data_IF_413074112037
#
_entry.id   IF_413074112037
#
_cell.length_a   1.000
_cell.length_b   1.000
_cell.length_c   1.000
_cell.angle_alpha   90.00
_cell.angle_beta   90.00
_cell.angle_gamma   90.00
#
_symmetry.space_group_name_H-M   'P 1'
#
loop_
_entity.id
_entity.type
_entity.pdbx_description
1 polymer ?
#
# COMPACT_ATOMS: atom_id res chain seq x y z
N UNK A 1 -59.17 -46.24 49.19
CA UNK A 1 -58.37 -45.19 48.32
C UNK A 1 -57.64 -45.03 47.91
N UNK A 2 -57.59 -44.84 46.27
CA UNK A 2 -56.68 -45.78 45.71
C UNK A 2 -55.56 -44.22 45.05
N UNK A 3 -54.04 -44.73 45.32
CA UNK A 3 -53.31 -43.16 45.19
C UNK A 3 -52.40 -43.78 43.90
N UNK A 4 -52.61 -43.09 42.94
CA UNK A 4 -52.21 -43.11 41.19
C UNK A 4 -50.91 -42.57 41.00
N UNK A 5 -49.64 -43.00 41.17
CA UNK A 5 -48.30 -42.67 40.64
C UNK A 5 -47.96 -42.20 39.37
N UNK A 6 -47.95 -41.17 38.85
CA UNK A 6 -47.26 -40.97 37.36
C UNK A 6 -46.24 -40.75 37.29
N UNK A 7 -45.18 -41.38 36.68
CA UNK A 7 -43.84 -41.47 36.57
C UNK A 7 -44.18 -40.57 35.53
N UNK A 8 -43.31 -39.77 35.66
CA UNK A 8 -42.42 -38.51 34.57
C UNK A 8 -41.56 -38.78 33.89
N UNK A 9 -41.45 -39.56 32.91
CA UNK A 9 -40.04 -39.17 32.24
C UNK A 9 -39.50 -38.43 31.47
N UNK A 10 -38.45 -38.04 32.19
CA UNK A 10 -37.97 -36.67 31.86
C UNK A 10 -37.22 -36.95 30.49
N UNK A 11 -36.88 -36.92 29.39
CA UNK A 11 -35.94 -37.11 28.11
C UNK A 11 -35.05 -36.09 28.06
N UNK A 12 -34.23 -36.60 28.73
CA UNK A 12 -32.42 -35.95 28.60
C UNK A 12 -32.34 -35.74 26.82
N UNK A 13 -32.91 -34.41 26.19
CA UNK A 13 -31.72 -34.13 25.05
C UNK A 13 -30.66 -33.99 25.14
N UNK A 14 -29.43 -34.36 24.93
CA UNK A 14 -28.35 -34.49 25.22
C UNK A 14 -27.80 -34.00 24.09
N UNK A 15 -27.64 -32.37 23.51
CA UNK A 15 -27.40 -31.74 22.25
C UNK A 15 -25.52 -31.74 22.47
N UNK A 16 -25.35 -32.59 21.90
CA UNK A 16 -23.91 -32.41 21.20
C UNK A 16 -23.57 -31.75 20.85
N UNK A 17 -22.72 -30.70 21.40
CA UNK A 17 -21.93 -29.21 20.81
C UNK A 17 -20.86 -29.58 19.86
N UNK A 18 -20.89 -30.41 18.87
CA UNK A 18 -19.77 -30.33 18.67
C UNK A 18 -19.15 -28.73 17.97
N UNK A 19 -18.26 -28.65 18.83
CA UNK A 19 -16.81 -27.59 18.69
C UNK A 19 -16.13 -28.02 17.65
N UNK A 20 -16.79 -27.31 16.22
CA UNK A 20 -15.90 -27.15 15.12
C UNK A 20 -14.86 -26.62 15.75
N UNK A 21 -13.38 -27.26 15.81
CA UNK A 21 -12.25 -26.59 16.17
C UNK A 21 -12.12 -26.03 14.61
N UNK A 22 -12.40 -24.49 14.14
CA UNK A 22 -11.90 -24.38 12.61
C UNK A 22 -10.57 -24.35 11.97
N UNK A 23 -10.54 -24.84 11.33
CA UNK A 23 -9.23 -25.08 10.42
C UNK A 23 -9.65 -24.24 9.61
N UNK A 24 -8.79 -23.00 9.79
CA UNK A 24 -8.60 -22.29 8.75
C UNK A 24 -9.05 -22.17 7.72
N UNK A 25 -10.21 -21.24 7.44
CA UNK A 25 -10.55 -21.03 5.79
C UNK A 25 -9.93 -20.67 4.93
N UNK A 26 -9.84 -21.84 3.90
CA UNK A 26 -8.82 -21.63 2.83
C UNK A 26 -9.41 -20.00 2.03
N UNK A 27 -8.14 -19.45 2.23
CA UNK A 27 -8.16 -18.05 1.09
C UNK A 27 -7.67 -18.59 -0.37
N UNK A 28 -8.31 -18.32 -1.45
CA UNK A 28 -7.75 -18.34 -2.56
C UNK A 28 -6.41 -17.74 -3.47
N UNK A 29 -6.63 -16.73 -2.77
CA UNK A 29 -5.84 -15.58 -3.09
C UNK A 29 -4.10 -15.62 -2.09
N UNK A 30 -4.11 -16.49 -0.83
CA UNK A 30 -3.04 -16.52 0.09
C UNK A 30 -2.87 -18.12 -0.35
N UNK A 31 -3.49 -18.96 -0.26
CA UNK A 31 -3.26 -20.30 -0.32
C UNK A 31 -3.35 -20.98 -1.60
N UNK A 32 -3.83 -20.67 -2.56
CA UNK A 32 -4.38 -21.30 -3.90
C UNK A 32 -3.51 -20.58 -4.83
N UNK A 33 -3.66 -19.81 -5.10
CA UNK A 33 -3.40 -18.40 -6.22
C UNK A 33 -2.00 -18.54 -6.26
N UNK A 34 -0.50 -18.52 -5.50
CA UNK A 34 0.36 -18.47 -5.32
C UNK A 34 0.98 -20.09 -6.12
N UNK A 35 0.10 -20.88 -5.58
CA UNK A 35 0.54 -22.49 -6.17
C UNK A 35 -0.14 -22.57 -7.64
N UNK A 36 -0.73 -22.29 -8.04
CA UNK A 36 -0.97 -21.98 -9.54
C UNK A 36 -0.44 -20.96 -10.14
N UNK A 37 0.53 -19.62 -10.09
CA UNK A 37 0.74 -19.05 -10.80
C UNK A 37 2.16 -19.37 -10.83
N UNK A 38 2.66 -20.23 -9.64
CA UNK A 38 4.12 -20.53 -9.55
C UNK A 38 4.36 -21.76 -10.72
N UNK A 39 3.57 -22.85 -10.70
CA UNK A 39 2.98 -23.75 -11.60
C UNK A 39 2.75 -23.93 -12.93
N UNK A 40 1.46 -23.30 -13.11
CA UNK A 40 0.49 -23.79 -14.22
C UNK A 40 0.49 -22.37 -14.72
N UNK A 41 0.62 -21.35 -14.57
CA UNK A 41 -0.15 -19.69 -15.74
C UNK A 41 0.86 -19.53 -16.02
N UNK A 42 1.92 -19.90 -16.62
CA UNK A 42 3.07 -20.03 -17.45
C UNK A 42 2.21 -20.78 -18.95
N UNK A 43 1.59 -21.90 -18.62
CA UNK A 43 0.93 -22.30 -19.76
C UNK A 43 -0.63 -21.97 -19.69
N UNK A 44 -0.99 -21.77 -18.49
CA UNK A 44 -2.76 -21.93 -18.32
C UNK A 44 -3.03 -20.68 -17.63
N UNK A 45 -2.52 -19.21 -18.54
CA UNK A 45 -2.41 -18.08 -17.86
C UNK A 45 -3.30 -17.05 -19.13
N UNK A 46 -3.56 -15.97 -18.65
CA UNK A 46 -3.89 -14.51 -19.71
C UNK A 46 -3.56 -14.62 -20.70
N UNK A 47 -2.05 -14.44 -20.73
CA UNK A 47 -0.83 -14.70 -22.15
C UNK A 47 -0.84 -16.16 -23.09
N UNK A 48 -1.27 -17.14 -22.41
CA UNK A 48 -1.15 -18.83 -23.33
C UNK A 48 -2.43 -19.40 -22.15
N UNK A 49 -3.30 -20.03 -23.22
CA UNK A 49 -4.29 -20.67 -22.87
C UNK A 49 -4.41 -21.61 -23.92
N UNK A 50 -2.96 -22.94 -23.48
CA UNK A 50 -3.30 -24.03 -23.45
C UNK A 50 -4.37 -25.05 -23.28
N UNK A 51 -4.93 -25.53 -23.98
CA UNK A 51 -6.24 -26.47 -24.30
C UNK A 51 -7.11 -25.67 -24.12
N UNK A 52 -7.25 -24.33 -24.46
CA UNK A 52 -8.27 -22.86 -24.04
C UNK A 52 -8.53 -22.71 -22.56
N UNK A 53 -7.74 -23.43 -21.26
CA UNK A 53 -7.92 -23.11 -19.93
C UNK A 53 -7.06 -21.68 -19.77
N UNK A 54 -7.83 -21.11 -18.80
CA UNK A 54 -7.11 -19.79 -18.36
C UNK A 54 -7.82 -20.07 -16.62
N UNK A 55 -6.73 -20.40 -15.65
CA UNK A 55 -6.18 -20.95 -14.30
C UNK A 55 -6.33 -19.46 -13.29
N UNK A 56 -5.97 -18.13 -13.96
CA UNK A 56 -6.61 -17.37 -13.37
C UNK A 56 -7.68 -16.16 -13.01
N UNK A 57 -9.02 -17.02 -14.52
CA UNK A 57 -9.60 -16.80 -14.34
C UNK A 57 -11.03 -18.05 -13.92
N UNK A 58 -11.46 -17.46 -12.86
CA UNK A 58 -12.66 -18.00 -12.48
C UNK A 58 -13.87 -19.00 -13.55
N UNK A 59 -14.43 -17.97 -13.77
CA UNK A 59 -15.23 -18.75 -15.41
C UNK A 59 -14.62 -19.44 -16.18
N UNK A 60 -13.26 -19.14 -16.52
CA UNK A 60 -12.33 -20.37 -17.27
C UNK A 60 -11.97 -21.71 -16.95
N UNK A 61 -12.06 -21.18 -15.23
CA UNK A 61 -11.36 -22.81 -14.83
C UNK A 61 -12.58 -23.87 -14.13
N UNK A 62 -13.79 -22.92 -14.61
CA UNK A 62 -15.25 -23.77 -14.36
C UNK A 62 -15.98 -24.53 -15.75
N UNK A 63 -15.22 -23.62 -16.70
CA UNK A 63 -16.01 -23.78 -18.03
C UNK A 63 -15.94 -25.16 -18.68
N UNK A 64 -16.55 -26.17 -19.20
CA UNK A 64 -16.00 -26.76 -20.29
C UNK A 64 -14.95 -26.88 -20.80
N UNK A 65 -13.63 -27.97 -21.16
CA UNK A 65 -12.74 -28.06 -21.79
C UNK A 65 -13.49 -28.54 -23.24
N UNK A 66 -12.45 -28.29 -24.10
CA UNK A 66 -12.66 -29.12 -25.49
C UNK A 66 -12.29 -30.72 -25.30
N UNK A 67 -11.97 -31.33 -24.18
CA UNK A 67 -12.19 -32.38 -23.71
C UNK A 67 -13.58 -32.96 -23.65
N UNK A 68 -14.38 -32.27 -23.32
CA UNK A 68 -15.55 -32.07 -22.72
C UNK A 68 -15.67 -32.28 -20.86
N UNK A 69 -14.42 -31.76 -20.13
CA UNK A 69 -13.96 -32.16 -19.22
C UNK A 69 -13.97 -30.62 -18.63
N UNK A 70 -13.80 -30.45 -17.06
CA UNK A 70 -14.09 -29.00 -16.29
C UNK A 70 -12.37 -29.12 -15.52
N UNK A 71 -11.53 -28.08 -15.17
CA UNK A 71 -10.57 -28.34 -14.79
C UNK A 71 -10.98 -28.08 -13.36
N UNK A 72 -12.17 -27.04 -12.89
CA UNK A 72 -12.29 -27.03 -11.50
C UNK A 72 -14.10 -27.39 -11.75
N UNK A 73 -14.42 -28.44 -11.06
CA UNK A 73 -15.76 -28.89 -10.49
C UNK A 73 -15.75 -28.30 -9.15
N UNK A 74 -16.45 -27.55 -8.61
CA UNK A 74 -16.85 -27.00 -7.03
C UNK A 74 -17.50 -27.60 -6.71
N UNK A 75 -16.98 -28.49 -5.37
CA UNK A 75 -17.53 -29.46 -4.21
C UNK A 75 -17.18 -30.91 -4.83
N UNK A 76 -16.37 -31.25 -5.95
CA UNK A 76 -16.18 -32.25 -6.44
C UNK A 76 -14.75 -32.41 -6.87
N UNK A 77 -13.42 -32.82 -6.23
CA UNK A 77 -11.91 -32.84 -6.30
C UNK A 77 -12.15 -33.58 -7.32
N UNK A 78 -12.66 -35.08 -7.06
CA UNK A 78 -12.38 -36.07 -8.34
C UNK A 78 -13.13 -35.90 -10.02
N UNK A 79 -14.07 -35.29 -9.69
CA UNK A 79 -14.66 -34.87 -10.84
C UNK A 79 -13.85 -34.00 -11.36
N UNK A 80 -12.47 -33.30 -10.97
CA UNK A 80 -12.04 -31.88 -11.37
C UNK A 80 -11.02 -32.50 -12.18
N UNK A 81 -10.91 -32.03 -13.60
CA UNK A 81 -9.68 -32.69 -14.33
C UNK A 81 -8.21 -31.62 -13.91
N UNK A 82 -8.06 -30.58 -13.17
CA UNK A 82 -7.39 -30.54 -12.21
C UNK A 82 -6.47 -31.49 -11.45
N UNK A 83 -7.58 -32.00 -10.68
CA UNK A 83 -6.79 -33.05 -9.67
C UNK A 83 -6.38 -34.02 -10.15
N UNK A 84 -6.91 -34.44 -11.26
CA UNK A 84 -6.69 -36.26 -11.92
C UNK A 84 -5.38 -36.04 -12.78
N UNK A 85 -4.97 -34.68 -13.53
CA UNK A 85 -3.57 -34.49 -13.77
C UNK A 85 -2.72 -34.18 -12.89
N UNK A 86 -2.71 -33.95 -11.74
CA UNK A 86 -1.46 -33.43 -10.48
C UNK A 86 -1.43 -35.09 -9.89
N UNK A 87 -2.20 -35.72 -9.78
CA UNK A 87 -2.37 -37.44 -9.40
C UNK A 87 -2.21 -38.35 -10.00
N UNK A 88 -1.81 -38.00 -11.30
CA UNK A 88 -2.11 -39.34 -12.21
C UNK A 88 -0.80 -40.21 -12.71
N UNK A 89 -0.18 -40.64 -12.79
CA UNK A 89 1.48 -41.81 -13.10
C UNK A 89 1.23 -41.87 -14.74
N UNK A 90 0.25 -41.17 -15.10
CA UNK A 90 0.19 -41.34 -16.78
C UNK A 90 1.53 -39.63 -17.08
N UNK A 91 2.52 -39.99 -17.60
CA UNK A 91 3.22 -39.20 -18.34
C UNK A 91 2.95 -38.18 -18.98
N UNK A 92 1.67 -38.66 -20.05
CA UNK A 92 1.08 -37.68 -20.46
C UNK A 92 0.16 -36.67 -20.49
N UNK A 93 -0.54 -37.62 -19.55
CA UNK A 93 -1.52 -36.37 -18.64
C UNK A 93 -1.13 -35.42 -17.64
N UNK A 94 0.07 -35.83 -16.89
CA UNK A 94 0.70 -35.12 -15.71
C UNK A 94 0.71 -33.83 -16.02
N UNK A 95 0.18 -33.24 -14.99
CA UNK A 95 0.63 -31.44 -14.73
C UNK A 95 1.47 -31.60 -14.06
N UNK A 96 2.89 -30.30 -13.49
CA UNK A 96 3.25 -29.73 -14.77
C UNK A 96 3.74 -31.01 -15.24
N UNK A 97 4.39 -30.99 -16.99
CA UNK A 97 4.55 -32.09 -17.42
C UNK A 97 6.11 -32.21 -17.00
N UNK A 98 6.71 -33.19 -17.08
CA UNK A 98 8.24 -33.85 -16.72
C UNK A 98 9.50 -32.80 -17.09
N UNK A 99 9.29 -32.47 -18.16
CA UNK A 99 10.52 -31.98 -19.04
C UNK A 99 10.14 -30.08 -18.86
N UNK A 100 8.90 -29.65 -17.73
CA UNK A 100 8.44 -28.20 -18.12
C UNK A 100 8.22 -27.62 -16.51
N UNK A 101 8.43 -28.47 -15.38
CA UNK A 101 8.40 -28.34 -14.36
C UNK A 101 8.91 -29.02 -13.01
N UNK A 102 8.46 -28.80 -11.95
CA UNK A 102 8.45 -29.69 -10.61
C UNK A 102 7.28 -30.33 -10.52
N UNK A 103 6.92 -31.39 -10.00
CA UNK A 103 5.77 -31.93 -9.46
C UNK A 103 5.56 -30.91 -8.24
N UNK A 104 4.04 -30.93 -8.19
CA UNK A 104 3.84 -30.02 -6.70
C UNK A 104 4.23 -31.20 -5.88
N UNK A 105 4.12 -30.38 -4.62
CA UNK A 105 4.01 -31.13 -2.99
C UNK A 105 3.00 -31.52 -2.87
N UNK A 106 2.99 -32.56 -2.21
CA UNK A 106 1.92 -33.62 -1.77
C UNK A 106 0.87 -32.63 -0.79
N UNK A 107 0.94 -31.54 0.39
CA UNK A 107 0.92 -30.63 1.10
C UNK A 107 -0.01 -29.15 -0.14
N UNK A 108 0.75 -29.34 -1.32
CA UNK A 108 -0.20 -28.81 -1.97
C UNK A 108 -0.98 -29.00 -2.87
N UNK A 109 -0.91 -30.45 -2.88
CA UNK A 109 -1.76 -30.89 -4.21
C UNK A 109 -3.24 -31.03 -2.91
N UNK A 110 -3.48 -31.86 -1.86
CA UNK A 110 -4.05 -31.87 -0.62
C UNK A 110 -4.57 -30.21 -0.30
N UNK A 111 -3.86 -29.39 -0.71
CA UNK A 111 -4.93 -28.14 -0.45
C UNK A 111 -5.57 -27.43 -1.93
N UNK A 112 -5.18 -27.85 -2.75
CA UNK A 112 -6.01 -27.69 -4.03
C UNK A 112 -7.20 -28.63 -3.93
N UNK A 113 -7.17 -29.48 -3.37
CA UNK A 113 -8.19 -30.94 -3.11
C UNK A 113 -9.50 -30.49 -2.30
N UNK A 114 -8.99 -29.60 -0.85
CA UNK A 114 -9.45 -29.08 -0.18
C UNK A 114 -10.27 -28.00 -1.00
N UNK A 115 -9.59 -27.18 -1.01
CA UNK A 115 -10.46 -26.08 -2.01
C UNK A 115 -11.30 -26.27 -2.70
N UNK A 116 -11.14 -27.36 -3.48
CA UNK A 116 -12.36 -27.56 -4.29
C UNK A 116 -13.34 -28.60 -3.70
N UNK A 117 -12.83 -29.27 -3.13
CA UNK A 117 -14.81 -29.83 -2.28
C UNK A 117 -14.72 -28.68 -0.94
N UNK A 118 -14.33 -27.55 -0.61
CA UNK A 118 -15.13 -26.76 0.12
C UNK A 118 -16.29 -25.80 -1.02
N UNK A 119 -16.04 -25.84 -2.17
CA UNK A 119 -16.89 -25.44 -3.25
C UNK A 119 -15.65 -24.33 -4.16
N UNK A 120 -15.01 -24.85 -3.96
CA UNK A 120 -13.78 -23.67 -4.59
C UNK A 120 -13.89 -22.09 -4.61
N UNK A 121 -14.07 -21.72 -3.23
CA UNK A 121 -14.41 -20.69 -3.35
C UNK A 121 -13.35 -19.19 -4.02
N UNK A 122 -13.73 -18.61 -5.04
CA UNK A 122 -12.41 -17.73 -5.79
C UNK A 122 -12.89 -16.76 -5.11
N UNK A 123 -11.50 -15.54 -4.92
CA UNK A 123 -11.77 -14.83 -4.42
C UNK A 123 -10.21 -13.47 -4.73
N UNK A 124 -10.50 -12.44 -4.34
CA UNK A 124 -9.73 -11.42 -4.60
C UNK A 124 -9.04 -11.43 -2.91
N UNK A 125 -7.66 -11.07 -3.27
CA UNK A 125 -6.89 -10.40 -2.40
C UNK A 125 -7.32 -9.52 -1.70
N UNK A 126 -7.28 -10.15 -0.70
CA UNK A 126 -7.78 -8.65 0.87
C UNK A 126 -7.30 -7.16 0.48
N UNK A 127 -6.38 -6.88 0.34
CA UNK A 127 -6.64 -5.60 -0.22
C UNK A 127 -7.37 -4.74 -1.67
N UNK A 128 -7.58 -5.87 -2.10
CA UNK A 128 -8.60 -5.91 -3.60
C UNK A 128 -10.47 -5.80 -3.24
N UNK A 129 -10.14 -6.25 -1.48
CA UNK A 129 -11.76 -6.54 -1.19
C UNK A 129 -12.67 -5.29 -0.41
N UNK A 130 -13.40 -4.64 -0.58
CA UNK A 130 -14.22 -3.48 -0.21
C UNK A 130 -13.75 -3.71 1.33
N UNK A 131 -13.61 -2.93 1.82
CA UNK A 131 -13.45 -2.44 3.60
C UNK A 131 -14.92 -2.82 4.16
N UNK A 132 -15.05 -3.65 5.20
CA UNK A 132 -16.17 -4.48 5.93
C UNK A 132 -15.91 -3.78 7.24
N UNK A 133 -17.43 -3.25 8.09
CA UNK A 133 -16.91 -3.09 9.37
C UNK A 133 -16.55 -4.37 9.92
N UNK A 134 -15.65 -4.09 10.94
CA UNK A 134 -14.95 -5.02 12.11
C UNK A 134 -15.58 -5.04 13.24
N UNK A 135 -16.18 -6.27 13.77
CA UNK A 135 -16.47 -5.90 15.30
C UNK A 135 -15.28 -6.90 16.00
N UNK A 136 -14.42 -5.35 16.87
CA UNK A 136 -13.59 -6.02 17.65
C UNK A 136 -14.24 -7.37 18.72
N UNK A 137 -13.36 -7.99 18.50
CA UNK A 137 -13.26 -9.56 19.07
C UNK A 137 -13.45 -9.39 21.19
N UNK A 138 -14.13 -10.01 21.39
CA UNK A 138 -14.50 -10.49 23.14
C UNK A 138 -13.23 -11.26 23.12
N UNK A 139 -12.35 -10.11 24.55
CA UNK A 139 -11.41 -11.35 24.98
C UNK A 139 -11.33 -11.15 26.22
N UNK A 140 -10.94 -11.69 27.48
CA UNK A 140 -10.86 -11.73 28.59
C UNK A 140 -10.03 -11.08 29.66
N UNK A 141 -8.70 -10.75 29.09
CA UNK A 141 -7.96 -9.76 30.11
C UNK A 141 -8.32 -8.05 29.89
N UNK A 142 -9.75 -8.08 30.15
CA UNK A 142 -10.33 -6.17 29.64
C UNK A 142 -10.05 -5.14 30.43
N UNK A 143 -8.78 -5.51 31.49
CA UNK A 143 -8.53 -4.37 32.20
C UNK A 143 -7.31 -3.63 31.25
N UNK A 144 -6.50 -4.71 30.91
CA UNK A 144 -5.64 -3.96 29.58
C UNK A 144 -6.10 -2.98 28.66
N UNK A 145 -7.06 -3.15 27.80
CA UNK A 145 -8.04 -2.58 27.01
C UNK A 145 -8.19 -0.85 27.39
N UNK A 146 -7.40 -0.11 26.50
CA UNK A 146 -7.02 1.19 26.41
C UNK A 146 -8.34 1.74 24.87
N UNK A 147 -7.97 0.91 23.85
CA UNK A 147 -8.86 1.41 22.44
C UNK A 147 -9.07 0.20 21.85
N UNK A 148 -10.31 0.12 21.02
CA UNK A 148 -10.20 -1.27 20.15
C UNK A 148 -9.36 -2.09 19.75
N UNK A 149 -7.96 -1.58 19.30
CA UNK A 149 -7.12 -1.74 18.19
C UNK A 149 -6.53 -3.15 19.63
N UNK A 150 -6.80 -2.50 21.02
CA UNK A 150 -5.83 -3.55 21.85
C UNK A 150 -6.70 -4.50 21.81
N UNK A 151 -8.01 -5.16 21.63
CA UNK A 151 -8.97 -5.94 21.65
C UNK A 151 -8.58 -7.20 20.43
N UNK A 152 -8.19 -6.67 19.32
CA UNK A 152 -7.76 -7.49 18.39
C UNK A 152 -6.15 -7.86 18.62
N UNK A 153 -5.38 -7.25 19.44
CA UNK A 153 -3.99 -7.50 19.86
C UNK A 153 -3.92 -8.59 21.15
N UNK A 154 -4.85 -8.71 22.15
CA UNK A 154 -5.32 -9.53 22.90
C UNK A 154 -5.63 -10.50 22.41
N UNK A 155 -6.89 -10.71 21.80
CA UNK A 155 -6.98 -12.11 20.98
C UNK A 155 -6.40 -12.78 20.65
N UNK A 156 -5.43 -12.55 19.90
CA UNK A 156 -3.84 -12.94 19.17
C UNK A 156 -3.66 -13.31 20.19
N UNK A 157 -3.01 -12.75 21.50
CA UNK A 157 -2.33 -13.25 22.98
C UNK A 157 -2.88 -14.48 23.26
N UNK A 158 -4.24 -13.75 23.74
CA UNK A 158 -4.74 -15.58 24.46
C UNK A 158 -4.92 -16.51 23.27
N UNK A 159 -4.86 -16.16 22.40
CA UNK A 159 -5.07 -17.47 21.27
C UNK A 159 -3.31 -18.22 21.35
N UNK A 160 -2.79 -17.83 21.27
CA UNK A 160 -1.41 -18.04 21.85
C UNK A 160 -0.91 -18.55 23.13
N UNK A 161 -1.74 -18.36 24.12
CA UNK A 161 -1.89 -18.82 25.70
C UNK A 161 -0.34 -17.64 26.30
N UNK A 162 -0.23 -16.58 25.76
CA UNK A 162 0.63 -15.16 25.72
C UNK A 162 -0.06 -13.96 26.63
N UNK A 163 0.41 -13.50 27.83
CA UNK A 163 -0.01 -12.60 28.35
C UNK A 163 0.75 -11.22 27.95
N UNK A 164 0.12 -9.88 28.17
CA UNK A 164 0.36 -8.68 27.46
C UNK A 164 1.74 -8.47 28.59
N UNK A 165 3.27 -7.63 28.29
CA UNK A 165 4.34 -7.62 28.80
C UNK A 165 3.65 -6.32 30.09
N UNK A 166 4.08 -6.00 31.17
CA UNK A 166 4.13 -5.42 32.11
C UNK A 166 4.58 -4.27 31.84
N UNK A 167 3.48 -3.14 31.59
CA UNK A 167 3.95 -1.66 31.57
C UNK A 167 5.20 -1.05 31.97
N UNK A 168 5.89 -0.40 30.99
CA UNK A 168 6.98 0.13 30.95
C UNK A 168 7.06 1.37 31.86
N UNK A 169 8.13 1.53 32.38
CA UNK A 169 8.80 2.41 33.50
C UNK A 169 8.71 3.99 32.87
N UNK A 170 8.26 5.03 33.53
CA UNK A 170 7.97 6.25 32.81
C UNK A 170 9.51 6.57 32.13
N UNK A 171 11.11 6.47 32.61
CA UNK A 171 11.72 6.90 32.14
C UNK A 171 12.02 6.22 30.94
N UNK A 172 11.91 4.65 30.60
CA UNK A 172 11.65 4.09 29.33
C UNK A 172 10.06 4.50 28.23
N UNK A 173 9.40 4.68 28.86
CA UNK A 173 8.12 5.01 28.27
C UNK A 173 8.34 6.76 27.38
N UNK A 174 8.90 7.70 28.11
CA UNK A 174 9.02 8.89 27.65
C UNK A 174 10.06 8.98 26.78
N UNK A 175 11.47 8.01 26.77
CA UNK A 175 12.41 7.47 25.27
C UNK A 175 11.60 6.97 24.43
N UNK A 176 10.91 5.82 24.55
CA UNK A 176 10.44 5.25 23.34
C UNK A 176 9.59 6.00 22.64
N UNK A 177 8.38 6.42 23.08
CA UNK A 177 7.78 8.00 22.72
C UNK A 177 8.26 9.04 21.73
N UNK A 178 9.23 9.40 22.26
CA UNK A 178 10.29 10.26 22.01
C UNK A 178 10.80 9.90 20.51
N UNK A 179 11.37 8.66 20.62
CA UNK A 179 11.92 8.29 19.58
C UNK A 179 11.54 8.04 18.15
N UNK A 180 10.09 6.90 18.89
CA UNK A 180 9.02 6.75 17.38
C UNK A 180 8.47 8.37 17.17
N UNK A 181 7.68 8.99 17.74
CA UNK A 181 7.52 9.84 17.18
C UNK A 181 7.60 10.94 16.37
N UNK A 182 9.18 11.62 17.13
CA UNK A 182 10.00 12.40 16.39
C UNK A 182 11.11 12.63 16.29
N UNK A 183 12.16 11.13 16.39
CA UNK A 183 13.12 10.70 16.35
C UNK A 183 14.56 11.40 17.08
N UNK A 184 13.79 11.82 18.38
CA UNK A 184 15.34 12.37 18.81
C UNK A 184 14.88 12.24 20.40
N UNK A 185 16.29 12.33 21.22
CA UNK A 185 16.03 11.93 22.91
C UNK A 185 14.97 12.91 23.18
N UNK A 186 14.60 12.40 24.57
CA UNK A 186 14.00 13.65 25.33
C UNK A 186 15.03 14.56 25.95
N UNK A 187 14.66 15.86 26.55
CA UNK A 187 15.87 16.32 27.29
C UNK A 187 15.43 16.27 28.16
N UNK A 188 16.55 16.50 29.58
CA UNK A 188 16.47 16.14 30.60
C UNK A 188 15.02 16.65 31.28
N UNK A 189 15.04 17.92 31.39
CA UNK A 189 13.72 18.48 31.89
C UNK A 189 12.51 17.95 31.68
N UNK A 190 12.17 17.48 30.03
CA UNK A 190 11.12 16.27 30.11
C UNK A 190 11.05 15.62 30.44
N UNK A 191 12.02 14.51 30.77
CA UNK A 191 12.06 13.51 31.26
C UNK A 191 11.36 13.89 32.97
N UNK A 192 11.90 14.81 33.62
CA UNK A 192 12.11 15.04 34.88
C UNK A 192 10.37 15.39 34.97
N UNK A 193 10.06 16.08 34.33
CA UNK A 193 8.55 16.56 34.30
C UNK A 193 7.93 15.68 33.92
N UNK A 194 7.87 14.50 33.07
CA UNK A 194 6.69 13.56 32.84
C UNK A 194 7.00 12.93 33.90
N UNK A 195 8.29 12.25 34.17
CA UNK A 195 8.75 11.08 35.40
C UNK A 195 7.53 11.70 36.79
N UNK A 196 7.47 13.17 37.09
CA UNK A 196 6.86 13.77 38.23
C UNK A 196 5.52 13.56 38.16
N UNK A 197 5.00 13.93 36.70
CA UNK A 197 3.96 13.81 36.38
C UNK A 197 2.73 12.91 37.23
N UNK A 198 1.72 13.03 38.14
CA UNK A 198 1.50 11.64 39.15
C UNK A 198 -0.32 12.06 37.92
N UNK A 199 -0.10 12.73 36.96
CA UNK A 199 -1.69 13.13 36.70
C UNK A 199 -2.13 11.73 35.94
N UNK A 200 -3.51 10.86 36.02
CA UNK A 200 -3.74 10.35 34.81
C UNK A 200 -3.84 10.54 33.43
N UNK A 201 -3.54 11.76 32.77
CA UNK A 201 -3.49 12.58 31.96
C UNK A 201 -1.71 12.46 31.49
N UNK A 202 -1.17 11.99 31.97
CA UNK A 202 0.32 12.84 31.90
C UNK A 202 0.92 11.89 30.69
N UNK A 203 0.55 10.89 30.49
CA UNK A 203 0.52 9.89 29.05
C UNK A 203 0.49 10.34 27.60
N UNK A 204 -1.19 11.41 27.44
CA UNK A 204 -1.54 12.17 26.43
C UNK A 204 -1.09 13.12 26.40
N UNK A 205 -0.75 14.08 27.55
CA UNK A 205 0.20 15.07 27.30
C UNK A 205 1.10 14.72 26.81
N UNK A 206 2.25 13.77 27.08
CA UNK A 206 3.15 13.43 26.21
C UNK A 206 3.03 13.49 25.04
N UNK A 207 1.62 12.86 24.49
CA UNK A 207 1.77 12.58 23.07
C UNK A 207 1.19 13.57 22.90
N UNK A 208 0.97 14.25 23.08
CA UNK A 208 0.20 15.31 22.29
C UNK A 208 1.37 16.67 22.04
N UNK A 209 2.16 16.83 23.06
CA UNK A 209 3.35 17.62 22.88
C UNK A 209 4.58 16.89 22.17
N UNK A 210 4.44 15.73 21.69
CA UNK A 210 5.48 15.02 20.72
C UNK A 210 4.69 15.48 19.45
N UNK A 211 3.26 15.12 19.34
CA UNK A 211 3.01 15.17 18.05
C UNK A 211 2.40 16.78 17.40
N UNK A 212 2.41 17.85 18.19
CA UNK A 212 2.68 19.16 18.41
C UNK A 212 4.20 19.32 17.71
N UNK A 213 4.89 18.59 18.03
CA UNK A 213 6.59 19.44 17.51
C UNK A 213 6.47 19.23 16.17
N UNK A 214 7.39 20.21 15.27
CA UNK A 214 7.38 20.15 14.56
C UNK A 214 8.94 19.15 13.60
N UNK A 215 9.59 18.28 14.52
CA UNK A 215 10.28 17.03 14.29
C UNK A 215 9.33 15.89 14.13
N UNK A 216 8.23 15.75 14.53
CA UNK A 216 6.90 14.94 14.28
C UNK A 216 7.34 14.90 12.49
N UNK A 217 7.02 15.96 11.84
CA UNK A 217 7.02 16.14 10.08
C UNK A 217 8.03 16.02 9.88
N UNK A 218 9.36 16.11 10.30
CA UNK A 218 10.45 16.00 10.01
C UNK A 218 10.75 14.38 10.06
N UNK A 219 10.21 13.69 11.48
CA UNK A 219 10.61 12.77 11.06
C UNK A 219 9.91 11.20 10.28
N UNK A 220 8.55 12.19 10.01
CA UNK A 220 7.78 11.30 9.26
C UNK A 220 7.44 11.21 7.95
N UNK A 221 8.03 12.74 7.40
CA UNK A 221 8.10 12.90 5.93
C UNK A 221 9.25 12.25 5.65
N UNK A 222 10.34 11.92 6.35
CA UNK A 222 11.38 11.22 5.55
C UNK A 222 10.82 9.60 4.55
N UNK A 223 9.97 9.41 5.45
CA UNK A 223 9.31 7.87 4.95
C UNK A 223 8.76 8.22 3.77
N UNK A 224 8.03 9.17 3.41
CA UNK A 224 7.59 9.54 2.17
C UNK A 224 8.50 10.17 1.45
N UNK A 225 9.17 10.89 1.97
CA UNK A 225 10.54 11.19 0.80
C UNK A 225 11.40 10.23 0.15
N UNK A 226 11.57 9.40 0.80
CA UNK A 226 11.75 8.01 0.73
C UNK A 226 11.14 7.45 -0.44
N UNK A 227 9.97 7.36 -0.30
CA UNK A 227 8.88 6.90 -1.49
C UNK A 227 8.73 7.70 -2.53
N UNK A 228 8.39 8.41 -2.49
CA UNK A 228 8.80 9.53 -3.62
C UNK A 228 9.78 9.94 -4.20
N UNK A 229 11.16 8.97 -3.78
CA UNK A 229 12.29 8.87 -3.99
C UNK A 229 13.37 10.09 -4.27
N UNK A 230 13.06 11.11 -3.17
CA UNK A 230 13.35 12.59 -3.38
C UNK A 230 15.18 12.48 -2.98
N UNK A 231 15.47 13.34 -4.03
CA UNK A 231 17.37 13.63 -4.26
C UNK A 231 17.02 15.04 -4.45
N UNK A 232 18.55 15.60 -3.62
CA UNK A 232 18.77 16.96 -3.78
C UNK A 232 19.95 17.21 -4.95
N UNK A 233 19.91 16.00 -6.05
CA UNK A 233 20.56 16.07 -7.03
C UNK A 233 19.42 15.23 -8.53
N UNK A 234 20.22 15.50 -9.67
CA UNK A 234 19.62 14.66 -11.03
C UNK A 234 19.60 13.06 -10.70
N UNK A 235 20.56 12.35 -9.96
CA UNK A 235 20.73 11.07 -9.58
C UNK A 235 21.18 10.18 -10.92
N UNK A 236 21.90 10.89 -11.84
CA UNK A 236 22.33 10.26 -13.19
C UNK A 236 23.27 10.77 -13.42
N UNK A 237 24.70 10.44 -14.38
CA UNK A 237 25.81 10.37 -14.88
C UNK A 237 26.59 11.68 -14.05
N UNK A 238 26.08 12.99 -14.77
CA UNK A 238 26.65 14.35 -14.13
C UNK A 238 26.30 15.00 -12.65
N UNK A 239 25.12 14.02 -12.62
CA UNK A 239 24.50 14.39 -11.18
C UNK A 239 24.48 15.59 -10.49
N UNK A 240 23.76 16.77 -11.25
CA UNK A 240 23.85 17.96 -10.88
C UNK A 240 23.10 18.47 -9.47
N UNK A 241 23.39 19.32 -9.07
CA UNK A 241 22.35 19.57 -7.50
C UNK A 241 21.10 20.26 -8.15
N UNK A 242 20.19 19.91 -7.41
CA UNK A 242 18.71 20.37 -8.05
C UNK A 242 18.21 21.70 -6.83
N UNK A 243 18.90 22.75 -6.97
CA UNK A 243 18.69 23.83 -5.80
C UNK A 243 17.17 24.15 -5.25
N UNK A 244 16.45 24.02 -6.02
CA UNK A 244 15.03 24.03 -5.26
C UNK A 244 14.74 22.91 -4.93
N UNK A 245 14.86 21.45 -4.85
CA UNK A 245 14.52 20.16 -4.25
C UNK A 245 13.58 20.34 -3.09
N UNK A 246 14.84 20.84 -2.17
CA UNK A 246 14.44 21.20 -0.54
C UNK A 246 12.78 21.61 -0.51
N UNK A 247 12.65 22.28 -1.38
CA UNK A 247 11.04 23.13 -1.09
C UNK A 247 10.14 21.88 -0.88
N UNK A 248 9.95 20.59 -1.45
CA UNK A 248 9.37 19.90 -1.85
C UNK A 248 9.44 18.80 -0.94
N UNK A 249 10.19 18.99 0.12
CA UNK A 249 11.14 18.22 1.38
C UNK A 249 9.85 18.41 1.89
N UNK A 250 10.06 20.16 2.72
CA UNK A 250 9.48 20.97 3.22
C UNK A 250 8.67 21.23 3.23
N UNK A 251 7.57 21.41 1.73
CA UNK A 251 5.96 20.91 1.60
C UNK A 251 5.79 19.43 2.26
N UNK A 252 6.11 18.44 1.98
CA UNK A 252 6.07 17.26 3.02
C UNK A 252 6.05 17.47 4.52
N UNK A 253 6.92 17.87 4.80
CA UNK A 253 7.20 18.15 6.07
C UNK A 253 6.30 18.77 7.12
N UNK A 254 5.81 20.38 6.51
CA UNK A 254 5.04 21.14 6.92
C UNK A 254 3.41 20.40 6.68
N UNK A 255 3.15 19.54 5.55
CA UNK A 255 1.94 19.03 5.54
C UNK A 255 1.32 17.90 6.43
N UNK A 256 2.43 16.78 6.72
CA UNK A 256 2.27 16.09 7.84
C UNK A 256 2.29 17.07 9.15
N UNK A 257 3.06 17.71 9.47
CA UNK A 257 3.05 18.85 10.88
C UNK A 257 1.55 19.48 10.92
N UNK A 258 0.80 19.70 9.62
CA UNK A 258 -0.23 20.46 9.63
C UNK A 258 -1.13 18.74 9.94
N UNK A 259 -1.00 17.95 9.75
CA UNK A 259 -2.22 16.98 9.79
C UNK A 259 -3.29 16.69 8.55
N UNK A 260 -2.80 17.31 7.43
CA UNK A 260 -3.06 17.37 6.38
C UNK A 260 -4.06 15.84 5.72
N UNK A 261 -5.34 15.84 5.35
CA UNK A 261 -6.02 14.87 5.23
C UNK A 261 -5.30 13.70 4.14
N UNK A 262 -5.39 12.73 4.20
CA UNK A 262 -4.47 11.75 3.45
C UNK A 262 -4.89 11.89 1.76
N UNK A 263 -6.25 12.11 1.44
CA UNK A 263 -7.06 12.24 0.31
C UNK A 263 -6.33 13.32 -0.68
N UNK A 264 -6.25 14.70 0.51
CA UNK A 264 -6.07 16.40 0.30
C UNK A 264 -4.58 15.85 -0.17
N UNK A 265 -3.52 15.02 0.79
CA UNK A 265 -2.23 15.35 0.29
C UNK A 265 -2.06 14.70 -0.84
N UNK A 266 -2.57 13.93 -1.93
CA UNK A 266 -2.50 12.57 -2.47
C UNK A 266 -2.98 13.63 -3.81
N UNK A 267 -4.00 13.97 -3.42
CA UNK A 267 -4.55 14.95 -4.79
C UNK A 267 -3.48 16.19 -4.99
N UNK A 268 -2.82 17.24 -4.00
CA UNK A 268 -1.92 18.35 -4.02
C UNK A 268 -0.48 17.81 -4.70
N UNK A 269 -0.13 16.55 -4.69
CA UNK A 269 0.71 15.99 -5.16
C UNK A 269 0.87 15.27 -6.25
N UNK A 270 -0.06 14.60 -6.72
CA UNK A 270 -0.51 14.23 -8.13
C UNK A 270 -1.15 15.06 -8.97
N UNK A 271 -2.27 15.95 -8.45
CA UNK A 271 -2.92 16.71 -9.45
C UNK A 271 -3.04 18.24 -8.85
N UNK A 272 -2.30 18.86 -7.83
CA UNK A 272 -2.41 20.11 -7.36
C UNK A 272 -2.34 21.41 -8.50
N UNK A 273 -1.54 21.23 -9.09
CA UNK A 273 -1.94 22.55 -10.43
C UNK A 273 -2.90 22.33 -11.05
N UNK A 274 -3.50 21.34 -11.10
CA UNK A 274 -5.04 21.14 -12.13
C UNK A 274 -6.02 21.81 -10.87
N UNK A 275 -6.02 22.18 -9.29
CA UNK A 275 -7.02 21.98 -8.96
C UNK A 275 -7.53 24.03 -8.91
N UNK A 276 -8.77 23.88 -8.99
CA UNK A 276 -9.36 25.58 -9.16
C UNK A 276 -8.75 26.30 -8.82
N UNK A 277 -8.26 27.21 -8.88
CA UNK A 277 -7.68 28.77 -8.02
C UNK A 277 -6.37 27.90 -7.77
N UNK A 278 -5.57 27.09 -7.92
CA UNK A 278 -4.58 26.30 -7.26
C UNK A 278 -3.21 27.30 -6.50
N UNK A 279 -3.41 27.23 -5.41
CA UNK A 279 -2.49 28.22 -4.60
C UNK A 279 -0.86 27.56 -4.44
N UNK A 280 0.17 28.47 -4.67
CA UNK A 280 1.23 28.67 -4.91
C UNK A 280 2.25 27.22 -4.29
N UNK A 281 1.26 26.68 -3.02
CA UNK A 281 1.67 25.16 -2.36
C UNK A 281 1.50 24.32 -3.08
N UNK A 282 -0.14 24.41 -3.65
CA UNK A 282 -0.41 23.29 -4.26
C UNK A 282 -0.09 22.71 -5.54
N UNK A 283 0.47 24.04 -6.35
CA UNK A 283 1.30 23.88 -7.46
C UNK A 283 2.89 23.17 -7.16
N UNK A 284 3.59 23.77 -6.24
CA UNK A 284 4.83 22.93 -4.99
C UNK A 284 3.88 21.50 -4.56
N UNK A 285 3.45 21.26 -4.27
CA UNK A 285 2.96 20.00 -4.32
C UNK A 285 3.57 18.61 -5.45
N UNK A 286 3.01 18.75 -6.65
CA UNK A 286 3.12 18.20 -7.27
C UNK A 286 4.71 17.86 -7.93
N UNK A 287 5.18 18.90 -7.35
CA UNK A 287 7.17 18.16 -7.25
C UNK A 287 7.32 16.90 -7.51
N UNK A 288 6.69 16.49 -6.55
CA UNK A 288 6.43 14.52 -6.46
C UNK A 288 6.58 14.07 -7.69
N UNK A 289 6.38 14.71 -9.47
CA UNK A 289 6.35 14.15 -10.56
C UNK A 289 7.47 14.85 -10.97
N UNK A 290 8.07 15.44 -10.19
CA UNK A 290 9.39 16.03 -10.88
C UNK A 290 10.77 15.20 -10.11
N UNK A 291 10.38 13.98 -8.95
CA UNK A 291 12.25 13.31 -8.54
C UNK A 291 12.37 12.10 -9.50
N UNK A 292 11.83 12.21 -10.74
CA UNK A 292 12.72 11.30 -11.47
C UNK A 292 14.02 11.29 -11.85
N UNK A 293 14.78 10.52 -12.30
CA UNK A 293 16.18 10.90 -12.77
C UNK A 293 16.01 11.67 -13.83
N UNK A 294 16.75 12.86 -13.81
CA UNK A 294 17.23 13.60 -15.02
C UNK A 294 18.52 13.58 -15.93
N UNK A 295 18.38 13.33 -17.12
CA UNK A 295 19.51 13.23 -17.91
C UNK A 295 19.77 14.74 -18.55
N UNK A 296 20.68 15.16 -18.19
CA UNK A 296 21.50 16.28 -18.78
C UNK A 296 22.70 16.41 -20.24
N UNK A 297 23.04 14.80 -20.24
CA UNK A 297 24.09 14.50 -21.22
C UNK A 297 23.90 14.98 -22.66
N UNK A 298 24.79 15.13 -23.25
CA UNK A 298 24.64 15.48 -24.94
C UNK A 298 24.71 14.47 -25.77
N UNK A 299 23.98 15.04 -26.84
CA UNK A 299 23.89 13.42 -27.39
C UNK A 299 22.64 12.41 -27.44
N UNK A 300 22.33 12.32 -26.27
CA UNK A 300 21.12 11.50 -26.10
C UNK A 300 19.86 11.71 -26.86
N UNK A 301 19.09 10.51 -26.96
CA UNK A 301 17.61 11.07 -27.10
C UNK A 301 16.80 11.51 -26.27
N UNK A 302 16.29 12.66 -26.55
CA UNK A 302 15.36 13.63 -25.24
C UNK A 302 14.22 12.87 -25.61
N UNK A 303 13.13 12.42 -26.43
CA UNK A 303 12.03 11.68 -26.74
C UNK A 303 12.05 10.36 -25.29
N UNK A 304 12.99 9.86 -25.95
CA UNK A 304 13.61 8.03 -25.13
C UNK A 304 13.52 8.68 -23.34
N UNK A 305 14.49 9.79 -23.39
CA UNK A 305 14.24 10.17 -21.47
C UNK A 305 13.09 10.62 -21.21
N UNK A 306 12.45 11.30 -22.03
CA UNK A 306 10.94 12.17 -21.76
C UNK A 306 9.85 10.59 -21.23
N UNK A 307 10.01 9.95 -22.23
CA UNK A 307 9.19 8.85 -21.55
C UNK A 307 9.67 7.54 -20.35
N UNK A 308 11.00 7.86 -20.59
CA UNK A 308 11.44 6.86 -18.84
C UNK A 308 10.79 7.86 -18.15
N UNK A 309 11.08 9.10 -18.07
CA UNK A 309 10.40 9.72 -16.71
C UNK A 309 9.01 9.27 -16.67
N UNK A 310 8.09 9.50 -17.59
CA UNK A 310 6.84 9.19 -17.26
C UNK A 310 6.65 7.87 -17.26
N UNK A 311 7.35 6.86 -17.59
CA UNK A 311 7.00 5.27 -17.27
C UNK A 311 7.70 5.02 -15.50
N UNK A 312 8.57 6.08 -15.15
CA UNK A 312 8.98 6.03 -13.82
C UNK A 312 7.72 6.84 -12.99
N UNK A 313 7.10 7.70 -13.10
CA UNK A 313 6.25 8.51 -12.66
C UNK A 313 5.07 7.53 -12.12
N UNK A 314 4.64 6.70 -13.34
CA UNK A 314 4.34 5.98 -13.69
C UNK A 314 4.23 4.94 -11.68
N UNK A 315 5.10 4.04 -12.25
CA UNK A 315 5.44 2.66 -11.74
C UNK A 315 5.94 3.44 -9.98
N UNK A 316 6.03 4.76 -10.17
CA UNK A 316 6.36 5.12 -8.81
C UNK A 316 5.12 5.22 -7.96
N UNK A 317 3.82 6.09 -9.01
CA UNK A 317 2.43 6.30 -7.97
C UNK A 317 2.07 4.68 -7.62
N UNK A 318 2.64 3.42 -8.52
CA UNK A 318 1.84 2.38 -8.30
C UNK A 318 2.40 1.49 -6.67
N UNK A 319 3.94 2.30 -6.84
CA UNK A 319 4.31 2.00 -5.73
C UNK A 319 4.30 2.32 -4.58
N UNK A 320 3.99 3.80 -4.16
CA UNK A 320 3.66 4.78 -3.03
C UNK A 320 1.91 4.61 -3.05
N UNK A 321 1.13 4.18 -3.58
CA UNK A 321 -0.35 4.57 -3.39
C UNK A 321 -0.77 2.97 -3.80
N UNK A 322 -0.44 2.39 -4.05
CA UNK A 322 -1.27 0.90 -4.65
C UNK A 322 -0.38 -0.11 -4.07
N UNK A 323 1.17 0.25 -3.65
CA UNK A 323 1.71 -1.28 -3.08
C UNK A 323 2.33 -1.78 -4.23
N UNK A 324 2.03 -1.55 -5.63
CA UNK A 324 2.31 -2.29 -6.44
C UNK A 324 3.59 -2.21 -7.33
N UNK A 325 4.39 -3.52 -8.11
CA UNK A 325 5.43 -3.14 -8.57
C UNK A 325 4.35 -3.16 -9.95
N UNK A 326 3.93 -2.47 -10.98
CA UNK A 326 3.54 -2.28 -12.12
C UNK A 326 4.41 -1.85 -13.00
N UNK A 327 5.67 -2.34 -12.90
CA UNK A 327 6.66 -2.14 -14.43
C UNK A 327 6.45 -3.52 -15.00
N UNK A 328 5.92 -4.47 -14.39
CA UNK A 328 6.25 -5.63 -15.12
C UNK A 328 5.11 -5.59 -16.21
N UNK A 329 4.26 -5.38 -16.06
CA UNK A 329 2.76 -4.68 -17.31
C UNK A 329 3.10 -3.79 -18.26
N UNK A 330 4.56 -3.47 -18.13
CA UNK A 330 4.99 -2.58 -19.66
C UNK A 330 4.83 -3.75 -20.26
N UNK A 331 5.38 -4.78 -20.26
CA UNK A 331 5.48 -5.64 -21.45
C UNK A 331 4.27 -7.23 -21.61
N UNK A 332 3.32 -7.19 -20.54
CA UNK A 332 2.61 -8.12 -20.46
C UNK A 332 1.69 -8.31 -19.00
N UNK A 333 0.89 -8.28 -18.85
CA UNK A 333 -0.43 -8.56 -17.59
C UNK A 333 0.32 -8.63 -16.63
N UNK A 334 -0.13 -8.49 -15.57
CA UNK A 334 1.15 -8.73 -14.20
C UNK A 334 0.54 -10.10 -13.70
N UNK A 335 1.86 -11.06 -13.19
CA UNK A 335 1.43 -12.43 -12.97
C UNK A 335 1.03 -12.97 -11.74
N UNK A 336 0.72 -11.81 -11.19
CA UNK A 336 0.28 -11.91 -9.58
C UNK A 336 -0.81 -11.08 -9.14
N UNK A 337 -1.32 -9.90 -9.65
CA UNK A 337 -1.50 -8.75 -9.42
C UNK A 337 -2.89 -8.48 -10.16
N UNK A 338 -3.90 -7.97 -10.22
CA UNK A 338 -5.32 -8.17 -10.93
C UNK A 338 -4.68 -6.57 -11.81
N UNK A 339 -3.62 -6.60 -12.53
CA UNK A 339 -3.11 -5.10 -13.43
C UNK A 339 -3.03 -5.74 -14.57
N UNK A 340 -3.41 -4.84 -16.01
CA UNK A 340 -2.90 -5.35 -16.92
C UNK A 340 -2.27 -4.66 -17.47
N UNK A 341 -1.09 -5.05 -19.05
CA UNK A 341 -0.61 -4.08 -19.91
C UNK A 341 -1.65 -3.11 -20.32
N UNK A 342 -2.89 -3.23 -20.15
CA UNK A 342 -4.04 -2.21 -20.72
C UNK A 342 -4.10 -0.83 -19.90
N UNK A 343 -4.02 -1.42 -18.31
CA UNK A 343 -4.32 -0.34 -17.71
C UNK A 343 -3.07 0.08 -17.19
N UNK A 344 -1.51 -0.46 -17.88
CA UNK A 344 -0.54 0.38 -17.14
C UNK A 344 -0.75 0.89 -18.58
N UNK A 345 -0.64 1.13 -19.83
CA UNK A 345 -0.62 2.32 -20.59
C UNK A 345 -2.31 3.44 -20.60
N UNK A 346 -2.90 3.00 -20.12
CA UNK A 346 -3.93 4.03 -19.75
C UNK A 346 -3.55 4.93 -18.60
N UNK A 347 -2.92 4.37 -17.57
CA UNK A 347 -1.84 5.18 -16.38
C UNK A 347 -1.06 5.71 -17.07
N UNK A 348 -0.20 5.28 -17.66
CA UNK A 348 0.90 5.98 -18.62
C UNK A 348 0.21 7.41 -19.25
N UNK A 349 -0.85 7.47 -19.54
CA UNK A 349 -1.42 8.36 -20.62
C UNK A 349 -1.65 9.74 -19.68
N UNK A 350 -1.75 9.55 -18.32
CA UNK A 350 -2.32 10.42 -17.48
C UNK A 350 -0.72 11.34 -17.27
N UNK A 351 0.37 10.91 -17.31
CA UNK A 351 1.28 11.29 -17.24
C UNK A 351 2.47 11.96 -18.69
N UNK A 352 1.78 11.45 -19.44
CA UNK A 352 2.45 11.90 -21.08
C UNK A 352 1.20 12.86 -22.17
N UNK A 353 0.62 13.39 -21.11
CA UNK A 353 -0.28 14.52 -21.94
C UNK A 353 0.06 16.45 -21.95
N UNK A 354 1.39 15.96 -21.43
CA UNK A 354 1.73 17.29 -21.30
C UNK A 354 3.29 17.64 -21.11
N UNK A 355 4.27 18.82 -21.28
CA UNK A 355 5.70 18.95 -20.88
C UNK A 355 5.86 19.15 -19.39
N UNK A 356 6.96 18.94 -19.29
CA UNK A 356 7.33 20.06 -17.78
C UNK A 356 7.79 21.46 -18.33
N UNK A 357 7.22 21.93 -17.19
CA UNK A 357 7.31 23.42 -17.13
C UNK A 357 7.88 23.65 -16.03
N UNK A 358 8.27 24.95 -15.62
CA UNK A 358 8.73 25.68 -15.05
C UNK A 358 7.91 26.74 -13.94
N UNK A 359 7.50 26.79 -13.01
CA UNK A 359 6.76 27.40 -12.03
C UNK A 359 7.22 28.59 -11.14
N UNK A 360 7.23 30.05 -10.94
CA UNK A 360 7.80 30.95 -10.05
C UNK A 360 7.35 30.75 -8.77
N UNK A 361 7.58 30.25 -7.50
CA UNK A 361 6.88 29.90 -6.39
C UNK A 361 7.93 31.51 -5.54
N UNK A 362 7.64 32.17 -4.88
CA UNK A 362 7.88 32.98 -3.74
C UNK A 362 8.62 32.07 -2.63
N UNK A 363 9.51 32.57 -2.31
CA UNK A 363 10.12 31.97 -0.81
C UNK A 363 8.84 32.47 0.21
N UNK A 364 8.31 33.78 0.44
CA UNK A 364 7.52 33.91 1.66
C UNK A 364 6.91 35.01 1.09
N UNK A 365 5.49 35.63 1.80
CA UNK A 365 5.16 36.68 1.37
C UNK A 365 5.89 37.83 1.34
N UNK A 366 6.58 37.84 2.63
CA UNK A 366 7.93 38.72 2.15
C UNK A 366 8.80 39.57 1.48
N UNK A 367 9.09 38.30 0.84
CA UNK A 367 10.37 37.68 -0.24
C UNK A 367 9.21 38.34 -1.41
N UNK A 368 8.12 37.73 -1.80
CA UNK A 368 7.29 38.88 -2.75
C UNK A 368 6.95 40.37 -2.95
N UNK A 369 6.88 40.74 -1.58
CA UNK A 369 6.63 42.04 -1.47
C UNK A 369 7.86 43.07 -1.66
N UNK A 370 9.24 42.35 -1.31
CA UNK A 370 10.31 42.99 -1.66
C UNK A 370 10.43 42.74 -2.85
N UNK A 371 10.67 41.97 -3.89
CA UNK A 371 10.21 41.64 -5.34
C UNK A 371 9.89 42.82 -5.73
N UNK A 372 8.67 43.27 -5.72
CA UNK A 372 7.48 43.21 -6.44
C UNK A 372 8.25 45.24 -5.74
N UNK A 373 8.68 45.72 -4.74
CA UNK A 373 9.19 46.68 -4.78
C UNK A 373 10.48 47.19 -5.63
N UNK A 374 11.44 45.89 -5.89
CA UNK A 374 12.68 46.33 -6.70
C UNK A 374 12.38 46.20 -7.97
N UNK A 375 10.88 45.43 -8.62
CA UNK A 375 10.82 45.41 -9.63
C UNK A 375 9.90 46.69 -9.89
N UNK A 376 9.79 47.59 -9.40
CA UNK A 376 8.95 48.74 -9.53
C UNK A 376 10.30 49.79 -9.68
N UNK A 377 11.04 49.70 -8.78
CA UNK A 377 11.98 50.64 -8.81
C UNK A 377 13.07 50.28 -10.04
N UNK A 378 13.48 49.08 -10.31
CA UNK A 378 14.00 48.84 -11.82
C UNK A 378 13.60 49.63 -13.13
N UNK A 379 12.04 49.02 -13.01
CA UNK A 379 10.97 49.47 -14.47
C UNK A 379 10.97 51.20 -13.98
N UNK A 380 10.83 52.16 -13.60
CA UNK A 380 10.67 53.50 -13.46
C UNK A 380 12.39 53.98 -13.37
N UNK A 381 13.69 53.48 -12.98
CA UNK A 381 14.74 53.47 -13.80
C UNK A 381 15.53 53.66 -15.05
N UNK A 382 14.38 52.07 -15.69
CA UNK A 382 14.76 51.73 -17.10
C UNK A 382 13.78 53.19 -18.05
N UNK A 383 12.81 53.67 -17.69
CA UNK A 383 11.91 54.19 -17.91
C UNK A 383 12.68 56.20 -17.99
N UNK A 384 13.35 55.93 -17.10
CA UNK A 384 14.23 57.06 -17.00
C UNK A 384 15.29 57.05 -17.88
N UNK A 385 16.06 56.23 -17.80
CA UNK A 385 17.38 55.55 -18.51
C UNK A 385 16.78 55.76 -20.62
N UNK A 386 15.63 55.09 -20.16
CA UNK A 386 15.22 55.13 -22.11
C UNK A 386 14.87 56.81 -22.46
N UNK A 387 14.05 57.56 -21.42
CA UNK A 387 13.73 58.91 -21.94
C UNK A 387 15.11 59.63 -21.82
N UNK A 388 15.75 59.98 -21.23
CA UNK A 388 17.36 60.08 -21.69
C UNK A 388 18.20 59.68 -23.01
N UNK A 389 18.02 58.48 -23.24
CA UNK A 389 18.50 58.14 -24.56
C UNK A 389 17.76 58.63 -25.90
N UNK A 390 16.46 59.08 -25.76
CA UNK A 390 15.17 59.44 -27.18
C UNK A 390 15.74 60.76 -26.79
N UNK A 391 16.05 61.32 -25.64
CA UNK A 391 16.74 62.87 -26.13
C UNK A 391 17.88 63.54 -26.58
N UNK A 392 18.40 62.36 -26.52
CA UNK A 392 20.23 62.59 -27.08
C UNK A 392 20.27 62.20 -28.95
#
# INVERSE_FOLDING_TARGET
MVHCFTKKHILSVSILLTLKIGAAEIDFARDIQPILAENCTTCHGPDKQKAGLNLTDEKSARAELKSGKRAVVPGNPDDSELTYRLTTDDADDLMPPPDHGKRLKPDQITLIRQWIAEGAPWSRHWAYRPLKQVTPPEVEAGAWIRNEIDRFVLAKLEAHKLQPSPRADRNTLIKRLSYDLIGLPPAPGEVEAFVNDKSSEADNKLVGRLLASRHFGERWGRHWLDKARYADSDGYEKDNPRMNAWRYRDWVINSINADLPFDQFTIEQLAGDLLPNATDLQKLATAFNRQTLTNTEGGTDQEQWRVAAVMDREETLGSVWLGLTVGCARCHNHKYDQFTQKEYYQLFAYFNNGDESSTNIPRSQQALADFAKAKKSHESKAEDLTTKITKR
#
